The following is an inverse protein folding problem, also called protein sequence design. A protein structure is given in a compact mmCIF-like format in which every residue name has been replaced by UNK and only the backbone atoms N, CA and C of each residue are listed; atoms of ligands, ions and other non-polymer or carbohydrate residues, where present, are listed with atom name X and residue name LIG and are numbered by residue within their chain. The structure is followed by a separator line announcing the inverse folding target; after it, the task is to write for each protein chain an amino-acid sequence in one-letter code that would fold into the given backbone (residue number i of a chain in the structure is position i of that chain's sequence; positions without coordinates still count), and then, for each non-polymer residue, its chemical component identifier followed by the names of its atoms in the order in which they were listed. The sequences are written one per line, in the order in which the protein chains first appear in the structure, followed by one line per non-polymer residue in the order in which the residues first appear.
data_IF_077440737764
#
_entry.id   IF_077440737764
#
_cell.length_a   1.000
_cell.length_b   1.000
_cell.length_c   1.000
_cell.angle_alpha   90.00
_cell.angle_beta   90.00
_cell.angle_gamma   90.00
#
_symmetry.space_group_name_H-M   'P 1'
#
loop_
_entity.id
_entity.type
_entity.pdbx_description
1 polymer ?
#
# COMPACT_ATOMS: atom_id res chain seq x y z
N UNK A 1 -74.45 9.51 23.48
CA UNK A 1 -75.01 8.70 21.62
C UNK A 1 -74.24 8.02 21.36
N UNK A 2 -74.08 7.10 21.10
CA UNK A 2 -74.48 6.33 19.49
C UNK A 2 -73.66 7.01 18.69
N UNK A 3 -72.92 6.29 17.74
CA UNK A 3 -72.76 4.77 17.59
C UNK A 3 -71.63 4.30 17.14
N UNK A 4 -71.42 2.50 17.83
CA UNK A 4 -70.52 1.97 16.09
C UNK A 4 -69.89 2.41 14.93
N UNK A 5 -68.93 1.92 14.86
CA UNK A 5 -68.40 0.42 14.17
C UNK A 5 -66.56 0.57 13.79
N UNK A 6 -65.64 -0.62 13.85
CA UNK A 6 -65.41 -2.22 14.18
C UNK A 6 -64.13 -2.27 14.41
N UNK A 7 -63.83 -3.28 14.77
CA UNK A 7 -62.61 -4.34 14.84
C UNK A 7 -61.80 -4.24 13.22
N UNK A 8 -60.27 -4.57 13.50
CA UNK A 8 -59.59 -5.22 14.46
C UNK A 8 -60.39 -6.98 15.04
N UNK A 9 -59.69 -7.64 15.00
CA UNK A 9 -57.62 -7.98 15.51
C UNK A 9 -57.14 -9.16 15.23
N UNK A 10 -55.52 -9.31 15.48
CA UNK A 10 -55.22 -10.17 15.38
C UNK A 10 -54.48 -11.92 14.77
N UNK A 11 -53.56 -12.00 14.87
CA UNK A 11 -52.90 -13.25 14.87
C UNK A 11 -53.15 -14.98 14.90
N UNK A 12 -52.58 -15.71 13.80
CA UNK A 12 -51.40 -17.05 14.93
C UNK A 12 -51.49 -18.04 13.89
N UNK A 13 -50.37 -18.61 14.19
CA UNK A 13 -49.61 -19.73 13.25
C UNK A 13 -50.34 -20.85 12.43
N UNK A 14 -49.26 -21.11 11.23
CA UNK A 14 -48.99 -22.56 11.10
C UNK A 14 -48.15 -22.34 10.05
N UNK A 15 -46.93 -23.10 9.61
CA UNK A 15 -46.44 -24.56 9.53
C UNK A 15 -47.11 -25.80 8.95
N UNK A 16 -46.00 -26.08 7.81
CA UNK A 16 -45.92 -27.21 7.17
C UNK A 16 -46.69 -27.17 6.11
N UNK A 17 -46.38 -27.25 4.51
CA UNK A 17 -46.36 -29.06 3.80
C UNK A 17 -45.22 -29.28 3.26
N UNK A 18 -44.89 -30.75 3.16
CA UNK A 18 -43.88 -31.48 2.28
C UNK A 18 -45.09 -31.57 1.37
N UNK A 19 -44.23 -31.46 -0.08
CA UNK A 19 -44.52 -32.07 -0.99
C UNK A 19 -43.77 -32.82 -1.66
N UNK A 20 -43.34 -34.15 -2.12
CA UNK A 20 -42.28 -34.71 -3.07
C UNK A 20 -42.55 -35.09 -4.12
N UNK A 21 -41.08 -34.75 -5.15
CA UNK A 21 -41.58 -35.24 -6.33
C UNK A 21 -40.50 -35.93 -6.59
N UNK A 22 -39.97 -37.09 -6.53
CA UNK A 22 -39.49 -38.44 -7.30
C UNK A 22 -39.47 -38.64 -8.73
N UNK A 23 -38.61 -38.49 -9.11
CA UNK A 23 -38.36 -39.26 -10.43
C UNK A 23 -37.13 -39.18 -10.86
N UNK A 24 -36.53 -40.71 -10.85
CA UNK A 24 -35.26 -40.95 -11.47
C UNK A 24 -35.46 -40.59 -13.34
N UNK A 25 -34.10 -40.73 -13.89
CA UNK A 25 -33.45 -40.87 -15.30
C UNK A 25 -32.18 -40.44 -14.83
N UNK A 26 -31.76 -41.83 -15.24
CA UNK A 26 -30.35 -42.31 -15.61
C UNK A 26 -29.54 -41.20 -15.91
N UNK A 27 -28.10 -40.38 -15.65
CA UNK A 27 -27.31 -39.78 -16.26
C UNK A 27 -26.27 -40.04 -15.53
N UNK A 28 -25.57 -41.04 -15.49
CA UNK A 28 -24.08 -41.60 -15.64
C UNK A 28 -23.39 -41.35 -16.82
N UNK A 29 -22.73 -40.02 -16.61
CA UNK A 29 -21.59 -39.70 -17.17
C UNK A 29 -20.88 -38.15 -17.18
N UNK A 30 -20.18 -38.93 -16.80
CA UNK A 30 -18.57 -37.84 -16.32
C UNK A 30 -18.90 -35.97 -15.97
N UNK A 31 -18.26 -36.45 -14.49
CA UNK A 31 -17.82 -35.52 -13.73
C UNK A 31 -16.77 -36.31 -13.36
N UNK A 32 -15.39 -36.10 -13.97
CA UNK A 32 -13.63 -36.20 -12.89
C UNK A 32 -13.43 -35.73 -12.10
N UNK A 33 -14.00 -36.85 -10.68
CA UNK A 33 -13.07 -36.13 -9.29
C UNK A 33 -11.60 -36.43 -9.25
N UNK A 34 -11.28 -35.72 -10.49
CA UNK A 34 -9.74 -35.84 -10.23
C UNK A 34 -10.01 -34.12 -9.22
N UNK A 35 -9.42 -33.71 -7.73
CA UNK A 35 -9.54 -32.95 -7.37
C UNK A 35 -8.51 -31.63 -8.28
N UNK A 36 -9.75 -30.73 -8.63
CA UNK A 36 -9.16 -29.75 -9.13
C UNK A 36 -7.97 -28.99 -7.91
N UNK A 37 -7.09 -28.65 -8.03
CA UNK A 37 -5.84 -27.86 -6.96
C UNK A 37 -6.12 -27.21 -7.12
N UNK A 38 -6.72 -26.61 -6.07
CA UNK A 38 -7.51 -25.00 -5.81
C UNK A 38 -6.34 -24.55 -5.27
N UNK A 39 -5.84 -23.72 -6.20
CA UNK A 39 -4.28 -22.77 -6.15
C UNK A 39 -5.28 -21.54 -5.35
N UNK A 40 -4.90 -21.84 -3.52
CA UNK A 40 -5.32 -21.04 -2.84
C UNK A 40 -3.93 -20.36 -2.37
N UNK A 41 -4.07 -19.10 -1.68
CA UNK A 41 -3.43 -18.43 -0.58
C UNK A 41 -2.84 -18.94 0.70
N UNK A 42 -1.61 -19.71 0.99
CA UNK A 42 -1.42 -20.44 2.05
C UNK A 42 -0.73 -19.39 3.18
N UNK A 43 -0.59 -19.21 4.63
CA UNK A 43 -0.34 -18.71 5.38
C UNK A 43 1.16 -19.10 5.98
N UNK A 44 2.38 -17.65 5.86
CA UNK A 44 2.99 -18.11 5.97
C UNK A 44 3.43 -18.22 7.89
N UNK A 45 3.31 -19.28 8.51
CA UNK A 45 3.11 -19.73 9.71
C UNK A 45 4.11 -19.21 11.33
N UNK A 46 5.40 -19.05 10.21
CA UNK A 46 6.64 -18.65 10.87
C UNK A 46 6.34 -17.18 11.63
N UNK A 47 6.09 -16.40 10.84
CA UNK A 47 5.60 -14.82 11.36
C UNK A 47 4.03 -14.84 12.27
N UNK A 48 3.89 -14.29 12.97
CA UNK A 48 2.79 -14.15 14.08
C UNK A 48 1.87 -12.91 13.08
N UNK A 49 0.27 -13.10 13.68
CA UNK A 49 -0.88 -13.13 12.71
C UNK A 49 -0.84 -12.07 13.58
N UNK A 50 0.02 -10.78 12.35
CA UNK A 50 -0.11 -8.89 13.09
C UNK A 50 -0.68 -8.26 11.87
N UNK A 51 -0.87 -6.84 11.93
CA UNK A 51 -1.29 -6.37 10.34
C UNK A 51 0.59 -5.88 9.98
N UNK A 52 0.70 -6.72 8.51
CA UNK A 52 1.53 -6.40 7.81
C UNK A 52 1.57 -4.99 7.35
N UNK A 53 2.26 -4.70 7.79
CA UNK A 53 2.72 -2.84 7.42
C UNK A 53 3.14 -2.59 5.95
N UNK A 54 4.67 -3.29 5.61
CA UNK A 54 5.16 -3.08 4.49
C UNK A 54 6.02 -4.63 3.99
N UNK A 55 6.19 -4.81 2.84
CA UNK A 55 6.59 -6.08 2.38
C UNK A 55 7.48 -5.40 1.24
N UNK A 56 9.39 -6.01 1.38
CA UNK A 56 9.91 -5.92 0.38
C UNK A 56 11.11 -6.96 0.34
N UNK A 57 11.60 -7.54 -0.86
CA UNK A 57 12.53 -8.47 -0.99
C UNK A 57 13.83 -7.74 -1.44
N UNK A 58 14.76 -8.56 -0.76
CA UNK A 58 16.36 -8.09 -0.56
C UNK A 58 17.05 -9.40 -0.40
N UNK A 59 18.78 -9.76 -0.89
CA UNK A 59 19.48 -10.77 -0.74
C UNK A 59 19.10 -12.01 -0.54
N UNK A 60 18.02 -12.41 -1.00
CA UNK A 60 17.33 -13.90 -1.35
C UNK A 60 16.56 -13.84 0.21
N UNK A 61 15.69 -12.92 0.53
CA UNK A 61 14.84 -12.72 1.86
C UNK A 61 13.85 -12.24 1.64
N UNK A 62 12.81 -12.55 2.35
CA UNK A 62 11.54 -11.63 2.48
C UNK A 62 11.77 -10.81 3.89
N UNK A 63 11.43 -9.64 3.66
CA UNK A 63 11.82 -8.80 4.40
C UNK A 63 10.53 -8.38 5.17
N UNK A 64 10.15 -8.39 6.38
CA UNK A 64 8.69 -8.33 6.52
C UNK A 64 8.35 -7.36 7.83
N UNK A 65 7.50 -6.00 7.70
CA UNK A 65 7.56 -5.25 9.08
C UNK A 65 6.40 -5.07 9.05
N UNK A 66 5.99 -5.45 10.32
CA UNK A 66 4.86 -5.06 11.34
C UNK A 66 4.58 -3.94 12.04
N UNK A 67 3.45 -4.19 12.74
CA UNK A 67 3.30 -2.77 14.05
C UNK A 67 4.47 -2.79 15.12
N UNK A 68 4.79 -3.91 15.24
CA UNK A 68 5.55 -4.49 16.71
C UNK A 68 7.13 -4.91 16.53
N UNK A 69 7.46 -5.52 14.89
CA UNK A 69 7.95 -6.79 14.78
C UNK A 69 8.62 -6.45 13.45
N UNK A 70 10.02 -6.73 13.03
CA UNK A 70 11.00 -6.58 11.79
C UNK A 70 11.19 -8.09 11.79
N UNK A 71 10.59 -8.85 10.83
CA UNK A 71 11.09 -10.95 10.41
C UNK A 71 11.90 -10.29 9.32
N UNK A 72 12.77 -11.08 9.15
CA UNK A 72 13.67 -11.17 7.90
C UNK A 72 13.12 -12.74 7.86
N UNK A 73 12.63 -13.03 6.36
CA UNK A 73 12.56 -14.75 6.31
C UNK A 73 13.20 -15.10 4.85
N UNK A 74 13.75 -16.30 5.05
CA UNK A 74 14.77 -17.18 4.23
C UNK A 74 13.67 -17.69 3.36
N UNK A 75 14.12 -17.48 2.39
CA UNK A 75 12.91 -17.73 0.82
C UNK A 75 13.23 -19.35 0.74
N UNK A 76 14.22 -19.92 0.85
CA UNK A 76 14.70 -21.90 0.81
C UNK A 76 13.66 -22.19 1.37
N UNK A 77 13.65 -21.98 2.54
CA UNK A 77 13.63 -22.82 3.94
C UNK A 77 11.87 -22.11 4.31
N UNK A 78 11.45 -20.97 4.19
CA UNK A 78 10.69 -20.42 5.09
C UNK A 78 11.01 -20.34 6.90
N UNK A 79 12.39 -20.77 7.19
CA UNK A 79 12.71 -19.72 8.50
C UNK A 79 12.62 -18.19 8.56
N UNK A 80 12.58 -18.10 9.82
CA UNK A 80 12.40 -16.54 10.06
C UNK A 80 13.11 -16.17 11.60
N UNK A 81 14.18 -14.90 11.42
CA UNK A 81 14.58 -14.24 12.65
C UNK A 81 13.45 -13.07 12.45
N UNK A 82 13.77 -12.64 13.88
CA UNK A 82 12.53 -11.64 14.26
C UNK A 82 13.08 -10.78 15.15
N UNK A 83 12.92 -9.58 15.01
CA UNK A 83 13.43 -8.53 16.25
C UNK A 83 11.98 -7.59 16.92
N UNK A 84 12.04 -7.49 17.62
CA UNK A 84 10.88 -6.46 18.22
C UNK A 84 11.41 -4.79 17.99
N UNK A 85 10.89 -4.52 17.25
CA UNK A 85 10.86 -2.64 16.81
C UNK A 85 9.84 -1.43 17.96
N UNK A 86 9.24 -1.76 18.89
CA UNK A 86 8.52 -1.46 19.61
C UNK A 86 7.23 -1.41 19.29
N UNK A 87 6.49 -1.53 20.31
CA UNK A 87 5.00 -1.68 20.40
C UNK A 87 4.25 -0.21 20.55
N UNK A 88 3.86 0.75 19.54
CA UNK A 88 3.89 2.09 18.86
C UNK A 88 2.39 2.06 18.65
N UNK A 89 1.46 2.75 19.26
CA UNK A 89 0.02 2.62 19.02
C UNK A 89 -0.30 3.58 17.72
N UNK A 90 0.30 4.15 17.53
CA UNK A 90 -0.26 4.87 16.40
C UNK A 90 1.13 5.37 15.19
N UNK A 91 1.79 4.19 15.26
CA UNK A 91 3.09 4.47 13.91
C UNK A 91 2.94 3.95 12.96
N UNK A 92 3.49 4.69 11.49
CA UNK A 92 3.78 4.49 10.16
C UNK A 92 5.06 3.76 10.31
N UNK A 93 5.11 2.27 9.34
CA UNK A 93 6.58 2.01 9.40
C UNK A 93 6.49 1.89 7.73
N UNK A 94 7.68 2.23 7.45
CA UNK A 94 8.01 1.88 5.50
C UNK A 94 9.31 1.25 6.03
N UNK A 95 10.07 0.46 4.98
CA UNK A 95 10.67 0.16 4.48
C UNK A 95 11.04 0.93 2.81
N UNK A 96 12.37 1.50 3.19
CA UNK A 96 12.66 2.48 1.80
C UNK A 96 13.55 2.08 0.76
N UNK A 97 14.72 1.02 1.38
CA UNK A 97 15.51 0.82 0.76
C UNK A 97 15.83 -1.36 1.65
N UNK A 98 16.91 -1.72 0.87
CA UNK A 98 17.59 -2.58 1.19
C UNK A 98 18.21 -2.61 2.56
N UNK A 99 19.10 -1.33 2.64
CA UNK A 99 19.35 -0.89 3.79
C UNK A 99 18.92 -0.45 5.08
N UNK A 100 18.06 0.36 4.85
CA UNK A 100 17.46 1.08 6.05
C UNK A 100 15.89 1.08 5.80
N UNK A 101 15.05 1.10 6.88
CA UNK A 101 13.49 1.13 7.19
C UNK A 101 13.76 2.51 8.00
N UNK A 102 12.42 3.04 8.21
CA UNK A 102 11.55 4.15 9.10
C UNK A 102 10.54 3.94 10.18
N UNK A 103 10.44 4.36 10.92
CA UNK A 103 9.07 4.38 11.59
C UNK A 103 9.07 5.53 12.05
N UNK A 104 7.49 6.19 12.20
CA UNK A 104 7.02 7.81 12.83
C UNK A 104 6.07 7.31 13.80
N UNK A 105 6.38 7.61 14.72
CA UNK A 105 4.98 7.63 15.94
C UNK A 105 5.23 9.37 16.48
N UNK A 106 3.96 9.88 16.63
CA UNK A 106 3.71 11.17 17.18
C UNK A 106 5.03 12.43 16.78
N UNK A 107 6.02 12.37 17.52
CA UNK A 107 6.63 13.53 16.39
C UNK A 107 8.17 13.10 16.55
N UNK A 108 8.14 11.56 16.59
CA UNK A 108 9.89 10.81 16.55
C UNK A 108 9.92 10.32 15.38
N UNK A 109 10.83 10.28 14.80
CA UNK A 109 11.44 9.22 13.34
C UNK A 109 12.29 8.38 13.95
N UNK A 110 11.95 7.49 13.33
CA UNK A 110 13.49 6.22 14.01
C UNK A 110 13.75 5.62 12.83
N UNK A 111 15.10 5.93 12.40
CA UNK A 111 15.69 5.16 11.55
C UNK A 111 16.73 3.84 11.56
N UNK A 112 15.97 2.95 11.30
CA UNK A 112 16.67 1.43 11.65
C UNK A 112 17.27 0.69 10.20
N UNK A 113 18.53 0.16 10.47
CA UNK A 113 19.04 -0.83 9.79
C UNK A 113 18.67 -1.97 9.39
N UNK A 114 18.50 -2.29 8.33
CA UNK A 114 16.95 -3.24 7.94
C UNK A 114 17.66 -4.68 8.01
N UNK A 115 19.50 -4.68 8.15
CA UNK A 115 19.81 -5.72 8.44
C UNK A 115 20.62 -6.13 9.88
N UNK A 116 20.19 -5.29 10.64
CA UNK A 116 20.68 -5.13 11.86
C UNK A 116 19.73 -4.29 12.61
N UNK A 117 18.17 -4.51 13.23
CA UNK A 117 17.37 -4.26 13.33
C UNK A 117 16.99 -3.69 14.87
N UNK A 118 18.19 -3.86 15.97
CA UNK A 118 18.94 -3.45 17.11
C UNK A 118 19.88 -2.04 17.09
N UNK A 119 20.15 -1.76 15.81
CA UNK A 119 20.71 -0.51 15.32
C UNK A 119 20.17 0.72 14.66
N UNK A 120 19.39 1.54 15.33
CA UNK A 120 18.91 2.29 14.95
C UNK A 120 18.77 3.96 15.72
N UNK A 121 18.79 4.97 14.84
CA UNK A 121 18.38 6.04 16.01
C UNK A 121 17.17 7.35 15.91
N UNK A 122 17.15 7.65 16.95
CA UNK A 122 15.79 8.53 17.16
C UNK A 122 15.76 9.80 17.30
N UNK A 123 14.57 10.89 16.36
CA UNK A 123 14.85 11.72 16.43
C UNK A 123 14.19 12.49 16.70
N UNK A 124 13.47 13.24 17.78
CA UNK A 124 12.75 13.81 18.31
C UNK A 124 12.75 15.48 17.65
N UNK A 125 11.22 15.70 17.09
CA UNK A 125 11.09 16.43 15.67
C UNK A 125 10.93 18.13 16.62
N UNK A 126 10.01 18.06 17.78
CA UNK A 126 10.15 18.39 18.57
C UNK A 126 11.72 19.46 19.29
N UNK A 127 12.91 18.38 19.33
CA UNK A 127 14.59 19.35 19.61
C UNK A 127 14.65 19.95 18.65
N UNK A 128 14.40 19.55 17.32
CA UNK A 128 14.45 20.51 16.13
C UNK A 128 13.78 21.54 15.32
N UNK A 129 12.84 21.28 15.44
CA UNK A 129 12.07 22.07 14.73
C UNK A 129 10.68 22.69 15.82
N UNK A 130 11.14 24.10 16.25
CA UNK A 130 10.31 25.05 17.18
C UNK A 130 8.46 24.93 16.64
N UNK A 131 8.36 24.90 15.15
CA UNK A 131 6.97 24.59 14.77
C UNK A 131 6.29 23.49 15.00
N UNK A 132 7.04 22.45 14.59
CA UNK A 132 6.30 20.95 14.90
C UNK A 132 5.20 20.72 15.53
N UNK A 133 4.10 20.43 14.69
CA UNK A 133 2.38 20.54 15.08
C UNK A 133 2.33 19.04 15.15
N UNK A 134 2.77 18.59 14.33
CA UNK A 134 2.87 16.96 13.85
C UNK A 134 2.36 16.29 12.43
N UNK A 135 3.23 15.12 11.95
CA UNK A 135 3.24 14.25 10.78
C UNK A 135 1.88 14.76 9.88
N UNK A 136 1.49 14.80 8.34
CA UNK A 136 0.54 15.23 8.25
C UNK A 136 0.25 13.56 6.94
N UNK A 137 0.05 12.85 7.69
CA UNK A 137 -0.08 11.74 6.69
C UNK A 137 -1.38 11.67 5.90
N UNK A 138 -1.21 11.16 4.90
CA UNK A 138 -2.48 10.76 3.78
C UNK A 138 -3.27 9.59 4.32
N UNK A 139 -4.72 9.68 3.86
CA UNK A 139 -6.02 9.28 4.19
C UNK A 139 -6.15 7.59 4.34
N UNK A 140 -5.03 7.31 5.23
CA UNK A 140 -5.35 5.91 5.89
C UNK A 140 -4.85 4.68 5.15
N UNK A 141 -4.87 5.00 3.53
CA UNK A 141 -4.60 3.38 2.64
C UNK A 141 -4.27 3.64 1.78
N UNK A 142 -3.94 4.79 1.22
CA UNK A 142 -3.47 4.58 -0.34
C UNK A 142 -2.17 5.49 -0.98
N UNK A 143 -1.20 6.23 -0.29
CA UNK A 143 0.01 6.64 -0.45
C UNK A 143 0.86 6.83 0.27
N UNK A 144 1.89 6.46 0.57
CA UNK A 144 3.40 6.46 1.29
C UNK A 144 3.05 7.52 2.06
N UNK A 145 3.76 7.81 3.38
CA UNK A 145 4.06 9.01 4.28
C UNK A 145 5.12 9.64 4.00
N UNK A 146 6.33 8.72 3.61
CA UNK A 146 8.01 9.07 3.49
C UNK A 146 8.28 8.00 2.40
N UNK A 147 9.04 8.88 1.74
CA UNK A 147 10.05 8.54 0.54
C UNK A 147 11.88 8.44 1.41
N UNK A 148 12.86 7.55 0.55
CA UNK A 148 13.89 7.82 0.52
C UNK A 148 14.56 8.12 -0.79
N UNK A 149 15.09 8.56 -1.51
CA UNK A 149 15.96 8.34 -2.37
C UNK A 149 17.36 7.72 -3.02
N UNK A 150 18.07 7.63 -3.68
CA UNK A 150 19.23 7.19 -3.77
C UNK A 150 20.68 7.52 -3.20
N UNK A 151 19.88 8.73 -3.04
CA UNK A 151 21.32 9.18 -1.51
C UNK A 151 21.11 9.45 -0.43
N UNK A 152 20.57 8.17 0.02
CA UNK A 152 20.02 8.42 1.30
C UNK A 152 19.50 9.62 1.80
N UNK A 153 18.40 10.40 1.37
CA UNK A 153 17.78 11.15 1.60
C UNK A 153 16.63 10.93 1.84
N UNK A 154 15.86 11.67 2.86
CA UNK A 154 14.27 11.38 2.86
C UNK A 154 13.68 12.17 2.95
N UNK A 155 12.32 12.27 2.35
CA UNK A 155 11.57 13.00 2.54
C UNK A 155 10.19 12.61 3.08
N UNK A 156 9.45 13.45 4.00
CA UNK A 156 7.93 13.32 5.03
C UNK A 156 7.14 15.07 5.05
N UNK A 157 5.98 14.97 5.16
CA UNK A 157 5.47 15.51 5.34
C UNK A 157 4.92 16.10 6.77
N UNK A 158 5.11 17.50 7.69
CA UNK A 158 4.15 17.32 8.52
C UNK A 158 3.32 19.08 8.13
N UNK A 159 2.55 19.17 9.55
CA UNK A 159 1.69 20.56 9.78
C UNK A 159 2.65 21.59 10.98
N UNK A 160 2.88 22.67 10.80
CA UNK A 160 3.24 23.25 11.61
C UNK A 160 2.21 23.96 12.77
N UNK A 161 2.33 24.28 13.80
CA UNK A 161 1.87 24.59 14.81
C UNK A 161 2.39 26.26 15.04
N UNK A 162 1.79 27.40 14.48
CA UNK A 162 2.27 28.39 14.74
C UNK A 162 1.16 29.60 15.72
N UNK A 163 1.83 29.69 16.86
CA UNK A 163 1.23 30.28 18.17
C UNK A 163 -0.30 29.64 18.33
N UNK A 164 0.36 28.84 18.59
CA UNK A 164 -0.67 27.31 19.22
C UNK A 164 -2.06 26.97 17.59
N UNK A 165 -1.55 27.33 16.88
CA UNK A 165 -2.85 26.93 15.42
C UNK A 165 -2.24 26.33 14.58
N UNK A 166 -2.40 25.22 14.14
CA UNK A 166 -2.02 24.59 13.01
C UNK A 166 -2.20 25.21 11.65
N UNK A 167 -1.00 25.93 10.69
CA UNK A 167 -1.06 26.16 9.79
C UNK A 167 -2.35 25.51 8.84
N UNK A 168 -2.34 26.57 7.60
CA UNK A 168 -3.04 26.03 6.44
C UNK A 168 -1.61 24.70 5.63
N UNK A 169 -0.87 25.61 5.08
CA UNK A 169 0.65 25.17 4.36
C UNK A 169 0.86 24.24 4.87
N UNK A 170 0.89 22.81 4.24
CA UNK A 170 2.04 21.58 4.98
C UNK A 170 3.92 22.43 4.87
N UNK A 171 4.58 21.53 5.30
CA UNK A 171 5.98 21.82 5.15
C UNK A 171 6.74 20.51 4.92
N UNK A 172 7.84 20.27 3.66
CA UNK A 172 8.40 19.52 3.60
C UNK A 172 9.20 19.30 4.41
N UNK A 173 9.95 18.15 5.15
CA UNK A 173 10.74 17.92 5.98
C UNK A 173 11.68 16.99 5.32
N UNK A 174 12.99 17.09 5.16
CA UNK A 174 14.01 16.97 4.60
C UNK A 174 15.51 16.08 5.81
N UNK A 175 15.72 14.76 5.54
CA UNK A 175 17.12 14.51 6.24
C UNK A 175 17.75 13.22 6.19
N UNK A 176 19.16 13.50 6.16
CA UNK A 176 19.98 11.86 5.55
C UNK A 176 20.49 11.43 6.59
N UNK A 177 20.19 9.94 6.34
CA UNK A 177 21.06 8.71 6.98
C UNK A 177 22.34 8.36 6.55
N UNK A 178 23.00 7.66 7.45
CA UNK A 178 24.07 7.18 6.75
C UNK A 178 24.29 5.88 8.04
N UNK A 179 24.99 4.71 7.29
CA UNK A 179 25.45 3.84 7.78
C UNK A 179 27.37 3.56 8.20
N UNK A 180 27.63 3.50 8.86
CA UNK A 180 28.78 3.64 9.31
C UNK A 180 29.40 1.95 8.93
N UNK A 181 30.84 1.07 9.03
CA UNK A 181 31.61 0.23 9.17
C UNK A 181 30.70 -0.81 9.95
N UNK A 182 30.26 -0.46 11.17
CA UNK A 182 29.93 -1.47 12.16
C UNK A 182 28.33 -1.40 11.81
N UNK A 183 27.64 -0.89 11.21
CA UNK A 183 25.93 -0.36 10.38
C UNK A 183 25.16 0.21 11.63
N UNK A 184 25.80 1.63 12.21
CA UNK A 184 25.09 2.21 13.00
C UNK A 184 24.55 3.16 12.52
N UNK A 185 23.24 3.51 12.71
CA UNK A 185 22.54 4.83 11.95
C UNK A 185 22.84 6.02 12.72
N UNK A 186 23.38 6.99 11.14
CA UNK A 186 23.44 8.63 12.01
C UNK A 186 22.23 9.09 10.77
N UNK A 187 22.10 10.09 11.56
CA UNK A 187 21.16 11.15 10.73
C UNK A 187 21.53 12.68 11.04
N UNK A 188 21.88 13.34 9.73
CA UNK A 188 22.07 14.62 9.67
C UNK A 188 21.30 15.63 8.65
N UNK A 189 21.81 16.54 8.51
CA UNK A 189 21.06 17.30 7.14
C UNK A 189 19.23 17.57 7.52
N UNK A 190 19.15 17.71 8.55
CA UNK A 190 17.37 17.57 8.55
C UNK A 190 17.15 19.66 8.73
N UNK A 191 16.14 19.82 7.26
CA UNK A 191 16.27 20.66 6.76
C UNK A 191 13.93 20.70 6.51
N UNK A 192 13.56 21.98 6.87
CA UNK A 192 12.53 22.33 6.92
C UNK A 192 12.29 23.01 5.97
N UNK A 193 11.51 22.74 4.82
CA UNK A 193 10.94 24.16 3.34
C UNK A 193 9.18 24.26 3.40
N UNK A 194 8.58 25.14 3.27
CA UNK A 194 7.69 25.73 2.99
C UNK A 194 7.60 25.33 0.97
N UNK A 195 6.03 24.50 1.25
CA UNK A 195 5.88 24.05 0.11
C UNK A 195 4.62 24.88 -0.55
N UNK A 196 4.01 25.19 -1.79
CA UNK A 196 3.43 25.91 -1.45
C UNK A 196 2.33 26.95 -1.28
N UNK A 197 3.00 28.77 -0.59
CA UNK A 197 2.84 29.23 0.58
C UNK A 197 1.67 30.10 -0.23
N UNK A 198 0.50 29.69 -0.86
CA UNK A 198 -0.99 30.07 -1.46
C UNK A 198 -1.84 29.01 -1.34
N UNK A 199 -1.05 27.72 -0.51
CA UNK A 199 -1.80 26.20 -0.53
C UNK A 199 -2.47 26.35 0.81
N UNK A 200 -3.94 26.87 0.67
CA UNK A 200 -5.70 26.90 1.05
C UNK A 200 -6.23 25.44 1.39
N UNK A 201 -5.30 24.55 2.30
CA UNK A 201 -5.95 23.14 3.14
C UNK A 201 -6.20 22.34 1.91
N UNK A 202 -5.64 21.26 1.70
CA UNK A 202 -5.44 20.04 1.42
C UNK A 202 -4.96 18.65 1.94
N UNK A 203 -5.42 17.71 1.83
CA UNK A 203 -5.09 16.28 1.72
C UNK A 203 -3.80 15.80 1.22
N UNK A 204 -2.54 15.41 2.11
CA UNK A 204 -1.44 14.46 1.32
C UNK A 204 -1.95 12.99 0.33
N UNK A 205 -1.77 13.14 -0.29
CA UNK A 205 -2.58 11.56 -1.05
C UNK A 205 -1.03 11.08 -0.83
N UNK A 206 0.53 11.34 -0.88
CA UNK A 206 1.66 10.08 -0.70
C UNK A 206 2.40 10.91 -0.98
N UNK A 207 3.78 11.18 -0.57
CA UNK A 207 5.26 10.94 -0.97
C UNK A 207 5.88 9.67 -1.58
N UNK A 208 6.72 10.19 -3.01
CA UNK A 208 7.35 8.81 -3.72
C UNK A 208 8.64 9.90 -4.35
N UNK A 209 9.31 8.45 -4.46
CA UNK A 209 11.16 8.52 -4.73
C UNK A 209 10.82 8.35 -6.44
N UNK A 210 11.84 9.12 -6.98
CA UNK A 210 12.38 9.29 -8.20
C UNK A 210 13.59 9.88 -8.44
N UNK A 211 14.50 8.69 -8.31
CA UNK A 211 15.42 8.93 -9.15
C UNK A 211 16.51 9.54 -7.39
N UNK A 212 17.32 11.10 -7.76
CA UNK A 212 17.57 11.77 -6.73
C UNK A 212 16.25 12.82 -6.27
N UNK A 213 15.15 12.34 -7.00
CA UNK A 213 14.25 13.79 -6.10
C UNK A 213 13.29 12.59 -6.01
N UNK A 214 12.07 13.71 -5.70
CA UNK A 214 10.78 12.98 -4.80
C UNK A 214 9.46 13.62 -5.54
N UNK A 215 8.18 13.01 -5.29
CA UNK A 215 7.18 13.65 -6.02
C UNK A 215 6.19 13.46 -4.45
N UNK A 216 5.72 14.78 -4.27
CA UNK A 216 4.56 15.08 -3.82
C UNK A 216 3.19 15.12 -3.78
N UNK A 217 1.88 14.33 -3.99
CA UNK A 217 0.93 14.69 -4.56
C UNK A 217 -0.32 15.15 -3.04
N UNK A 218 -0.58 16.54 -3.06
CA UNK A 218 -1.04 17.37 -1.99
C UNK A 218 -2.50 17.41 -2.73
N UNK A 219 -3.48 17.91 -2.24
CA UNK A 219 -4.85 18.13 -2.84
C UNK A 219 -4.95 19.72 -2.88
N UNK A 220 -4.34 20.40 -3.98
CA UNK A 220 -5.37 19.37 -5.73
C UNK A 220 -4.09 19.64 -7.12
N UNK A 221 -2.53 19.45 -5.89
CA UNK A 221 -2.08 19.62 -7.00
C UNK A 221 -0.26 18.95 -6.70
N UNK A 222 0.44 18.08 -7.77
CA UNK A 222 1.45 17.36 -7.45
C UNK A 222 2.78 18.11 -7.84
N UNK A 223 3.35 17.87 -6.94
CA UNK A 223 4.64 18.92 -6.94
C UNK A 223 5.80 17.71 -6.93
N UNK A 224 7.05 17.42 -8.00
CA UNK A 224 8.17 17.55 -7.96
C UNK A 224 9.23 18.27 -6.60
N UNK A 225 9.97 17.92 -6.14
CA UNK A 225 10.83 17.99 -5.02
C UNK A 225 12.53 17.98 -4.97
N UNK A 226 13.34 18.54 -4.52
CA UNK A 226 14.41 18.12 -4.60
C UNK A 226 15.04 17.60 -3.78
N UNK A 227 16.21 17.21 -3.42
CA UNK A 227 16.95 16.45 -2.61
C UNK A 227 17.32 17.82 -1.28
N UNK A 228 17.03 18.55 -1.98
CA UNK A 228 17.31 20.33 -0.95
C UNK A 228 16.20 20.99 -0.45
N UNK A 229 14.91 20.38 -1.06
CA UNK A 229 13.73 20.98 -0.64
C UNK A 229 13.16 22.23 -1.10
N UNK A 230 14.06 22.32 -2.57
CA UNK A 230 13.11 23.20 -3.68
C UNK A 230 11.96 22.44 -4.43
N UNK A 231 11.21 23.04 -4.59
CA UNK A 231 10.19 22.40 -5.31
C UNK A 231 9.36 22.99 -6.83
N UNK A 232 8.92 22.39 -7.77
CA UNK A 232 8.39 23.12 -8.78
C UNK A 232 6.85 22.27 -9.12
N UNK A 233 5.42 22.71 -9.50
CA UNK A 233 4.62 21.73 -9.41
C UNK A 233 4.36 21.54 -10.89
N UNK A 234 3.98 20.06 -11.04
CA UNK A 234 4.37 18.88 -11.79
C UNK A 234 2.60 18.69 -12.99
N UNK A 235 1.98 18.57 -11.71
CA UNK A 235 0.99 18.17 -12.54
C UNK A 235 -0.62 19.21 -11.82
N UNK A 236 -1.67 19.18 -12.56
CA UNK A 236 -2.43 19.82 -12.00
C UNK A 236 -3.83 19.32 -11.73
N UNK A 237 -3.25 18.07 -10.55
CA UNK A 237 -4.49 17.01 -9.69
C UNK A 237 -3.21 16.14 -9.34
N UNK A 238 -4.01 15.07 -8.48
CA UNK A 238 -3.58 14.14 -7.32
C UNK A 238 -2.87 13.06 -8.13
N UNK A 239 -1.84 12.55 -7.46
CA UNK A 239 -1.59 10.96 -8.05
C UNK A 239 -1.37 10.47 -6.61
N UNK A 240 -2.13 8.94 -6.32
CA UNK A 240 -2.28 8.92 -5.38
C UNK A 240 -1.12 7.52 -5.41
N UNK A 241 -0.70 7.03 -6.27
CA UNK A 241 0.40 5.74 -6.29
C UNK A 241 1.55 5.87 -7.68
N UNK A 242 2.79 6.16 -7.32
CA UNK A 242 3.90 5.81 -8.45
C UNK A 242 4.52 5.04 -8.53
N UNK A 243 4.91 4.28 -9.97
CA UNK A 243 5.19 2.75 -10.42
C UNK A 243 6.17 3.54 -11.75
N UNK A 244 7.44 3.04 -11.19
CA UNK A 244 8.55 2.94 -12.29
C UNK A 244 8.12 2.02 -13.10
N UNK A 245 8.47 2.26 -14.39
CA UNK A 245 8.54 1.30 -15.81
C UNK A 245 9.69 1.67 -16.86
N UNK A 246 10.62 1.13 -17.67
CA UNK A 246 10.93 1.14 -18.25
C UNK A 246 11.52 2.64 -18.50
N UNK A 247 12.15 3.39 -17.65
CA UNK A 247 12.73 4.46 -17.78
C UNK A 247 11.23 5.59 -17.60
N UNK A 248 10.40 5.30 -17.77
CA UNK A 248 8.89 6.46 -17.44
C UNK A 248 8.59 6.06 -16.26
N UNK A 249 7.55 6.75 -15.80
CA UNK A 249 6.58 6.87 -14.35
C UNK A 249 5.26 6.69 -14.90
N UNK A 250 4.38 5.71 -14.24
CA UNK A 250 2.80 5.42 -14.21
C UNK A 250 2.31 5.78 -12.43
N UNK A 251 1.16 6.58 -13.14
CA UNK A 251 0.53 7.34 -11.94
C UNK A 251 -0.62 7.10 -11.51
N UNK A 252 -1.33 6.44 -10.56
CA UNK A 252 -2.66 6.31 -10.54
C UNK A 252 -2.96 7.98 -9.89
N UNK A 253 -4.17 8.77 -10.95
CA UNK A 253 -4.64 9.71 -10.72
C UNK A 253 -6.13 9.70 -10.22
N UNK A 254 -6.58 10.69 -10.05
CA UNK A 254 -7.98 10.84 -9.38
C UNK A 254 -8.64 10.29 -10.40
N UNK A 255 -9.26 10.35 -11.92
CA UNK A 255 -10.35 9.26 -12.79
C UNK A 255 -9.29 8.27 -13.19
N UNK A 256 -8.06 8.94 -13.74
CA UNK A 256 -7.33 8.31 -14.62
C UNK A 256 -5.78 7.42 -14.63
N UNK A 257 -5.34 6.63 -15.23
CA UNK A 257 -4.08 5.69 -15.05
C UNK A 257 -3.25 7.00 -16.23
N UNK A 258 -2.06 7.75 -15.27
CA UNK A 258 -1.30 8.88 -16.20
C UNK A 258 0.32 8.42 -16.19
N UNK A 259 0.82 8.77 -17.34
CA UNK A 259 2.08 8.72 -17.39
C UNK A 259 3.67 9.95 -17.35
N UNK A 260 4.64 9.98 -17.05
CA UNK A 260 5.51 10.72 -17.31
C UNK A 260 6.94 9.94 -18.56
N UNK A 261 7.16 10.79 -19.00
CA UNK A 261 8.32 10.08 -19.93
C UNK A 261 9.39 10.76 -19.32
N UNK A 262 9.41 11.64 -18.09
CA UNK A 262 10.50 13.01 -18.42
C UNK A 262 10.66 12.83 -16.96
N UNK A 263 10.59 11.55 -16.27
CA UNK A 263 11.04 11.89 -14.87
C UNK A 263 10.31 12.52 -13.65
N UNK A 264 8.61 12.37 -14.16
CA UNK A 264 7.59 13.33 -13.01
C UNK A 264 7.84 14.69 -13.73
N UNK A 265 8.39 15.33 -14.57
CA UNK A 265 8.56 17.06 -14.91
C UNK A 265 7.11 17.38 -15.34
N UNK A 266 6.48 16.41 -16.06
CA UNK A 266 5.42 16.37 -16.53
C UNK A 266 4.05 15.23 -16.94
N UNK A 267 3.37 15.35 -17.24
CA UNK A 267 2.21 14.01 -16.77
C UNK A 267 1.05 14.41 -17.62
N UNK A 268 0.39 12.86 -18.45
CA UNK A 268 -0.53 12.90 -19.46
C UNK A 268 -1.16 11.70 -18.71
N UNK A 269 -2.71 11.60 -19.32
CA UNK A 269 -3.38 10.37 -19.65
C UNK A 269 -2.78 8.99 -19.95
N UNK A 270 -2.76 8.17 -19.77
CA UNK A 270 -2.21 6.99 -20.40
C UNK A 270 -3.20 6.54 -20.94
N UNK A 271 -3.79 6.43 -22.27
CA UNK A 271 -4.71 6.29 -23.53
C UNK A 271 -5.34 4.93 -23.34
N UNK A 272 -5.68 4.20 -22.46
CA UNK A 272 -6.10 2.95 -22.01
C UNK A 272 -7.50 3.12 -21.52
N UNK A 273 -8.69 2.57 -22.42
CA UNK A 273 -9.57 2.05 -21.91
C UNK A 273 -9.75 1.24 -20.42
N UNK A 274 -9.80 1.78 -19.42
CA UNK A 274 -10.68 1.48 -18.25
C UNK A 274 -11.67 0.94 -17.96
N UNK A 275 -12.30 0.00 -17.43
CA UNK A 275 -13.41 -0.52 -16.66
C UNK A 275 -14.68 0.98 -16.63
N UNK A 276 -15.71 0.57 -17.04
CA UNK A 276 -16.46 1.75 -16.66
C UNK A 276 -16.87 1.40 -14.94
N UNK A 277 -16.42 2.67 -14.67
CA UNK A 277 -16.31 2.57 -12.69
C UNK A 277 -15.26 2.25 -11.58
N UNK A 278 -14.20 1.84 -12.74
CA UNK A 278 -12.66 1.43 -12.33
C UNK A 278 -12.66 3.03 -11.75
N UNK A 279 -11.54 3.16 -10.58
CA UNK A 279 -11.04 4.30 -10.03
C UNK A 279 -9.42 4.23 -9.42
N UNK A 280 -8.80 4.39 -10.19
CA UNK A 280 -7.07 4.40 -9.92
C UNK A 280 -7.28 5.33 -9.12
N UNK A 281 -7.15 6.08 -7.83
CA UNK A 281 -7.00 6.72 -6.55
C UNK A 281 -7.56 5.44 -5.45
N UNK A 282 -7.59 4.22 -6.12
CA UNK A 282 -8.18 3.72 -5.01
C UNK A 282 -6.87 2.50 -5.17
N UNK A 283 -6.07 2.10 -5.88
CA UNK A 283 -5.14 1.19 -6.04
C UNK A 283 -3.55 1.17 -5.60
N UNK A 284 -3.03 0.38 -5.59
CA UNK A 284 -1.54 0.15 -5.90
C UNK A 284 -1.26 -0.73 -6.96
N UNK A 285 0.21 -0.74 -7.29
CA UNK A 285 0.65 -1.61 -7.87
C UNK A 285 2.07 -1.78 -8.55
N UNK A 286 3.03 -2.57 -9.36
CA UNK A 286 4.52 -2.44 -9.75
C UNK A 286 4.47 -3.07 -10.95
N UNK A 287 4.99 -2.91 -11.98
CA UNK A 287 5.36 -3.16 -13.24
C UNK A 287 6.09 -4.77 -13.18
N UNK A 288 5.85 -5.82 -14.17
CA UNK A 288 6.40 -6.58 -14.17
C UNK A 288 6.59 -7.65 -15.07
N UNK A 289 7.83 -7.60 -16.24
CA UNK A 289 7.34 -7.87 -17.73
C UNK A 289 6.41 -6.93 -18.39
N UNK A 290 6.20 -5.95 -18.34
CA UNK A 290 5.32 -4.99 -19.28
C UNK A 290 3.75 -5.46 -18.61
N UNK A 291 3.34 -5.67 -17.52
CA UNK A 291 2.73 -6.01 -17.09
C UNK A 291 2.52 -5.46 -15.80
N UNK A 292 1.18 -4.43 -15.94
CA UNK A 292 0.91 -3.36 -14.92
C UNK A 292 0.43 -4.49 -13.83
N UNK A 293 1.17 -4.97 -12.36
CA UNK A 293 0.40 -5.92 -11.37
C UNK A 293 -0.48 -4.28 -10.61
N UNK A 294 -1.72 -5.15 -10.01
CA UNK A 294 -2.44 -3.75 -9.65
C UNK A 294 -3.28 -4.56 -8.57
N UNK A 295 -3.48 -4.00 -7.36
CA UNK A 295 -4.17 -4.59 -6.48
C UNK A 295 -5.14 -3.17 -5.50
N UNK A 296 -6.47 -3.35 -4.84
CA UNK A 296 -7.21 -2.26 -4.12
C UNK A 296 -6.72 -3.49 -2.54
N UNK A 297 -7.95 -3.09 -1.73
CA UNK A 297 -8.00 -3.70 -0.85
C UNK A 297 -8.84 -5.09 -0.49
N UNK A 298 -8.99 -5.83 -1.95
CA UNK A 298 -9.85 -7.10 -2.14
C UNK A 298 -9.55 -7.45 -2.96
N UNK A 299 -9.06 -6.91 -4.27
CA UNK A 299 -8.74 -7.53 -5.43
C UNK A 299 -6.91 -7.31 -5.92
N UNK A 300 -7.15 -8.17 -6.67
CA UNK A 300 -5.34 -8.57 -7.54
C UNK A 300 -5.62 -8.41 -9.01
N UNK A 301 -5.41 -7.76 -9.43
CA UNK A 301 -5.70 -7.60 -11.24
C UNK A 301 -4.14 -7.56 -12.12
N UNK A 302 -4.58 -7.86 -13.26
CA UNK A 302 -3.23 -7.48 -14.28
C UNK A 302 -4.04 -6.58 -15.16
N UNK A 303 -2.73 -5.40 -15.51
CA UNK A 303 -2.99 -5.09 -16.79
C UNK A 303 -2.14 -4.98 -17.59
N UNK A 304 -2.41 -5.43 -19.05
CA UNK A 304 -1.09 -5.89 -20.30
C UNK A 304 -0.58 -4.07 -20.53
N UNK A 305 0.29 -3.81 -20.43
CA UNK A 305 0.92 -3.23 -21.07
C UNK A 305 1.29 -2.41 -22.78
N UNK A 306 1.27 -3.83 -23.28
CA UNK A 306 1.74 -3.88 -24.48
C UNK A 306 0.50 -3.57 -25.76
N UNK A 307 -0.23 -3.76 -25.51
CA UNK A 307 -1.49 -2.68 -26.42
C UNK A 307 -1.99 -1.72 -26.10
N UNK A 308 -2.58 -1.32 -26.58
CA UNK A 308 -3.63 -0.02 -26.68
C UNK A 308 -5.19 -0.49 -26.29
N UNK A 309 -5.30 -1.59 -25.75
CA UNK A 309 -7.35 -2.31 -25.57
C UNK A 309 -6.51 -2.88 -23.68
N UNK A 310 -6.92 -1.94 -22.60
CA UNK A 310 -6.72 -2.50 -21.49
C UNK A 310 -7.83 -3.54 -21.07
N UNK A 311 -7.79 -4.86 -21.00
CA UNK A 311 -8.24 -5.31 -20.29
C UNK A 311 -8.00 -5.80 -19.02
N UNK A 312 -8.51 -5.88 -17.74
CA UNK A 312 -8.32 -5.92 -16.57
C UNK A 312 -8.58 -7.70 -16.04
N UNK A 313 -7.58 -8.04 -16.18
CA UNK A 313 -7.79 -9.85 -15.72
C UNK A 313 -7.93 -9.51 -14.16
N UNK A 314 -8.53 -10.81 -13.72
CA UNK A 314 -8.74 -10.53 -12.08
C UNK A 314 -8.05 -12.03 -11.53
N UNK A 315 -7.21 -11.86 -10.78
CA UNK A 315 -6.83 -13.45 -10.44
C UNK A 315 -7.15 -13.92 -8.86
N UNK A 316 -7.30 -15.42 -8.74
CA UNK A 316 -7.56 -16.19 -7.86
C UNK A 316 -7.15 -15.79 -6.49
N UNK A 317 -8.51 -14.82 -5.53
CA UNK A 317 -8.13 -14.59 -4.30
C UNK A 317 -8.39 -15.67 -2.92
N UNK A 318 -8.62 -16.68 -3.32
CA UNK A 318 -9.04 -18.10 -2.44
C UNK A 318 -7.80 -18.32 -1.33
N UNK A 319 -8.83 -18.24 -0.15
CA UNK A 319 -7.19 -18.27 0.84
C UNK A 319 -7.74 -16.92 1.61
N UNK A 320 -7.54 -15.80 0.78
CA UNK A 320 -7.45 -14.29 1.24
C UNK A 320 -8.90 -13.95 1.18
N UNK A 321 -9.75 -14.63 1.45
CA UNK A 321 -11.52 -14.69 1.40
C UNK A 321 -11.88 -13.33 2.09
N UNK A 322 -12.64 -12.61 1.89
CA UNK A 322 -12.85 -11.43 2.84
C UNK A 322 -13.40 -11.71 4.04
N UNK A 323 -12.49 -12.09 5.06
CA UNK A 323 -13.15 -11.81 6.15
C UNK A 323 -12.73 -10.04 6.94
N UNK A 324 -13.42 -9.65 8.29
CA UNK A 324 -12.70 -8.34 8.88
C UNK A 324 -10.99 -8.67 9.51
N UNK A 325 -10.23 -7.90 8.60
CA UNK A 325 -8.84 -8.07 8.38
C UNK A 325 -8.09 -8.25 7.05
N UNK A 326 -8.76 -9.08 6.48
CA UNK A 326 -7.76 -9.85 5.30
C UNK A 326 -8.14 -9.00 4.30
N UNK A 327 -7.58 -6.98 4.45
CA UNK A 327 -7.23 -6.71 3.80
C UNK A 327 -5.84 -6.36 2.92
N UNK A 328 -5.84 -6.57 2.15
CA UNK A 328 -4.77 -6.65 0.89
C UNK A 328 -4.05 -5.63 1.13
N UNK A 329 -2.65 -5.22 1.42
CA UNK A 329 -1.57 -4.24 2.01
C UNK A 329 -0.67 -3.79 1.07
N UNK A 330 -0.43 -5.24 0.62
CA UNK A 330 1.04 -4.87 -0.09
C UNK A 330 1.47 -6.16 -0.80
N UNK A 331 1.86 -6.64 -2.04
CA UNK A 331 2.59 -7.64 -2.84
C UNK A 331 3.81 -7.33 -3.61
N UNK A 332 4.28 -8.75 -3.30
CA UNK A 332 6.04 -8.84 -3.67
C UNK A 332 5.48 -9.84 -4.43
N UNK A 333 6.81 -10.08 -5.52
CA UNK A 333 7.05 -11.45 -6.20
C UNK A 333 8.76 -11.75 -6.04
N UNK A 334 8.97 -12.92 -5.61
CA UNK A 334 10.18 -13.50 -5.83
C UNK A 334 10.44 -14.19 -7.29
N UNK A 335 11.76 -14.75 -7.50
CA UNK A 335 12.08 -15.71 -8.25
C UNK A 335 10.95 -16.98 -8.39
N UNK A 336 10.34 -17.55 -7.63
CA UNK A 336 9.79 -18.68 -6.83
C UNK A 336 8.29 -18.38 -6.35
N UNK A 337 7.71 -17.48 -5.65
CA UNK A 337 6.47 -17.11 -5.11
C UNK A 337 6.30 -15.94 -5.02
N UNK A 338 5.11 -15.27 -5.22
CA UNK A 338 4.07 -14.02 -5.34
C UNK A 338 3.81 -14.40 -3.22
N UNK A 339 3.86 -13.14 -2.91
CA UNK A 339 3.69 -12.45 -1.25
C UNK A 339 2.61 -11.90 -1.25
N UNK A 340 1.73 -11.71 -0.38
CA UNK A 340 0.82 -10.97 0.02
C UNK A 340 0.58 -10.28 1.60
N UNK A 341 0.87 -9.77 2.04
CA UNK A 341 0.89 -8.94 3.08
C UNK A 341 -0.31 -8.35 3.40
N UNK A 342 -1.43 -8.65 4.69
CA UNK A 342 -2.28 -8.31 5.29
C UNK A 342 -2.57 -8.05 6.39
N UNK A 343 -3.77 -7.22 6.77
CA UNK A 343 -4.20 -6.87 8.43
C UNK A 343 -4.20 -8.63 9.33
N UNK A 344 -3.99 -9.46 9.01
CA UNK A 344 -4.34 -10.97 9.47
C UNK A 344 -2.96 -11.80 9.27
N UNK A 345 -1.86 -11.20 8.24
CA UNK A 345 -0.67 -11.82 8.36
C UNK A 345 0.26 -11.47 7.44
N UNK A 346 0.90 -12.48 6.81
CA UNK A 346 1.63 -13.09 5.56
C UNK A 346 1.01 -14.04 4.97
N UNK A 347 0.62 -13.97 3.76
CA UNK A 347 0.35 -15.12 2.72
C UNK A 347 1.53 -15.10 1.60
N UNK A 348 1.56 -16.33 0.68
CA UNK A 348 2.12 -17.00 -0.11
C UNK A 348 1.90 -18.00 -1.20
N UNK A 349 1.88 -17.87 -1.99
CA UNK A 349 1.86 -19.03 -3.04
C UNK A 349 2.90 -19.12 -4.18
N UNK A 350 3.11 -20.22 -5.05
CA UNK A 350 4.02 -20.51 -6.21
C UNK A 350 4.05 -19.10 -6.83
N UNK A 351 4.83 -18.85 -7.89
CA UNK A 351 4.85 -17.15 -8.95
C UNK A 351 4.38 -18.27 -10.01
N UNK A 352 4.80 -19.23 -10.52
CA UNK A 352 3.85 -20.06 -11.51
C UNK A 352 2.13 -20.22 -11.46
N UNK A 353 1.77 -21.01 -10.31
CA UNK A 353 0.76 -21.09 -9.87
C UNK A 353 -0.39 -19.58 -9.63
N UNK A 354 0.22 -18.40 -9.25
CA UNK A 354 0.51 -17.20 -9.29
C UNK A 354 -0.37 -16.60 -10.43
N UNK A 355 0.08 -16.93 -11.50
CA UNK A 355 0.41 -16.34 -12.73
C UNK A 355 -0.66 -16.91 -13.72
N UNK A 356 -0.64 -18.08 -13.40
CA UNK A 356 -1.68 -18.82 -13.85
C UNK A 356 -3.31 -18.82 -13.50
N UNK A 357 -3.37 -18.43 -12.37
CA UNK A 357 -4.77 -18.49 -11.33
C UNK A 357 -5.76 -17.32 -11.60
N UNK A 358 -5.27 -16.95 -12.95
CA UNK A 358 -6.71 -15.82 -13.86
C UNK A 358 -7.76 -16.36 -13.18
N UNK A 359 -8.92 -15.23 -13.43
CA UNK A 359 -10.65 -15.71 -13.33
C UNK A 359 -10.88 -15.51 -14.65
N UNK A 360 -11.20 -16.26 -15.21
CA UNK A 360 -11.94 -15.89 -16.66
C UNK A 360 -13.37 -14.99 -16.44
N UNK A 361 -13.38 -13.49 -16.57
CA UNK A 361 -14.65 -12.51 -16.60
C UNK A 361 -15.72 -12.72 -18.27
#
# INVERSE_FOLDING_TARGET
MKTLLQSLPFITFLMFFFAACEKDSDNENLVPDEPQDTIVWEPVNQINPEVITNLFVDGGELKVLTKNFYYQLNLNDFSAESHYVGNFSESWATVLNDELFVKIESSWIFVFNANNPEKYTGIDLHDHLDDFGKFFFPSAWLGNVIAINENNVFLTVYRPLLDGVFAAEPRLLLFSAELDAEGNVSVENIISSSIDEGYVFGDLSGVYTCGEDFIISLNPYTYKVTSQGEWTRVFDGRIFNFIPWDGKLLGFGDDDLLISDDGGESWEPLSYNLPPGYRPWQHKGFVHDNQLLIWDTYTISLLDLSGSEGHLKTFCNEGLEPGPGKYIHRIVLTEEYAFVGTGQGLYYKPLEDFLESKIDN
#
